data_IF_066867083154
#
_entry.id   IF_066867083154
#
_cell.length_a   1.000
_cell.length_b   1.000
_cell.length_c   1.000
_cell.angle_alpha   90.00
_cell.angle_beta   90.00
_cell.angle_gamma   90.00
#
_symmetry.space_group_name_H-M   'P 1'
#
loop_
_entity.id
_entity.type
_entity.pdbx_description
1 polymer ?
#
# COMPACT_ATOMS: atom_id res chain seq x y z
N UNK A 1 -5.71 -23.09 -12.77
CA UNK A 1 -5.11 -23.64 -13.66
C UNK A 1 -3.76 -22.89 -13.87
N UNK A 2 -2.86 -24.17 -13.89
CA UNK A 2 -1.27 -23.65 -14.61
C UNK A 2 -1.33 -23.37 -15.92
N UNK A 3 -1.64 -22.53 -16.73
CA UNK A 3 -1.83 -22.30 -18.26
C UNK A 3 -0.78 -22.80 -18.69
N UNK A 4 0.77 -22.90 -18.07
CA UNK A 4 2.26 -23.59 -18.75
C UNK A 4 1.92 -25.11 -18.86
N UNK A 5 1.94 -25.53 -17.73
CA UNK A 5 1.57 -27.08 -17.56
C UNK A 5 0.60 -27.87 -18.93
N UNK A 6 -0.73 -27.01 -18.65
CA UNK A 6 -1.81 -27.20 -19.85
C UNK A 6 -1.55 -27.17 -21.13
N UNK A 7 -0.11 -26.18 -21.68
CA UNK A 7 -0.09 -26.45 -23.01
C UNK A 7 1.27 -27.00 -23.41
N UNK A 8 1.82 -27.72 -21.99
CA UNK A 8 3.00 -28.37 -22.55
C UNK A 8 2.49 -30.08 -22.59
N UNK A 9 1.57 -29.89 -21.92
CA UNK A 9 -0.07 -31.54 -22.01
C UNK A 9 -0.13 -31.31 -23.66
N UNK A 10 -0.45 -30.22 -24.16
CA UNK A 10 -1.65 -30.45 -25.21
C UNK A 10 -1.09 -30.15 -26.32
N UNK A 11 0.12 -29.42 -26.66
CA UNK A 11 1.09 -29.50 -27.28
C UNK A 11 2.82 -30.38 -27.73
N UNK A 12 2.64 -30.99 -28.85
CA UNK A 12 3.77 -31.76 -28.66
C UNK A 12 5.33 -30.43 -28.88
N UNK A 13 6.36 -31.71 -28.44
CA UNK A 13 7.43 -30.69 -28.55
C UNK A 13 8.11 -30.56 -29.78
N UNK A 14 7.63 -28.86 -29.98
CA UNK A 14 8.12 -28.08 -31.49
C UNK A 14 8.72 -26.93 -30.90
N UNK A 15 9.37 -26.22 -31.59
CA UNK A 15 10.05 -24.77 -32.06
C UNK A 15 8.72 -23.62 -31.72
N UNK A 16 7.26 -24.34 -32.26
CA UNK A 16 6.33 -23.49 -32.38
C UNK A 16 5.64 -23.25 -30.79
N UNK A 17 5.55 -24.75 -30.13
CA UNK A 17 5.53 -24.78 -29.09
C UNK A 17 6.15 -24.01 -27.92
N UNK A 18 7.61 -23.89 -28.26
CA UNK A 18 8.38 -23.03 -27.24
C UNK A 18 7.93 -21.66 -27.82
N UNK A 19 7.54 -21.31 -28.58
CA UNK A 19 7.25 -19.76 -29.33
C UNK A 19 5.93 -19.36 -28.27
N UNK A 20 4.66 -20.28 -28.52
CA UNK A 20 3.88 -19.77 -27.75
C UNK A 20 3.39 -19.92 -26.34
N UNK A 21 4.46 -20.97 -25.97
CA UNK A 21 5.04 -21.01 -24.13
C UNK A 21 5.97 -19.27 -23.77
N UNK A 22 6.70 -18.65 -24.73
CA UNK A 22 7.28 -17.44 -24.41
C UNK A 22 6.36 -16.15 -24.37
N UNK A 23 5.34 -16.44 -25.12
CA UNK A 23 4.47 -15.37 -25.88
C UNK A 23 3.19 -15.55 -23.78
N UNK A 24 2.89 -16.45 -23.88
CA UNK A 24 1.79 -16.64 -22.76
C UNK A 24 3.15 -16.51 -21.14
N UNK A 25 3.86 -16.80 -21.20
CA UNK A 25 5.09 -16.49 -19.84
C UNK A 25 5.34 -14.63 -19.76
N UNK A 26 5.39 -14.23 -20.95
CA UNK A 26 5.50 -12.75 -21.33
C UNK A 26 4.24 -12.27 -20.31
N UNK A 27 3.14 -12.38 -21.36
CA UNK A 27 1.80 -12.21 -20.41
C UNK A 27 1.46 -12.51 -19.12
N UNK A 28 1.58 -13.72 -18.69
CA UNK A 28 1.56 -13.53 -17.37
C UNK A 28 2.26 -13.02 -16.40
N UNK A 29 3.66 -12.89 -16.69
CA UNK A 29 4.58 -11.56 -16.26
C UNK A 29 4.04 -9.99 -16.17
N UNK A 30 3.13 -9.63 -16.89
CA UNK A 30 2.74 -8.46 -17.49
C UNK A 30 1.54 -8.36 -16.64
N UNK A 31 0.81 -9.52 -16.99
CA UNK A 31 -0.29 -9.69 -15.54
C UNK A 31 0.44 -9.37 -14.18
N UNK A 32 1.35 -10.10 -13.93
CA UNK A 32 1.76 -10.31 -12.14
C UNK A 32 2.21 -8.88 -12.14
N UNK A 33 3.09 -8.33 -12.91
CA UNK A 33 3.36 -6.62 -13.18
C UNK A 33 2.29 -5.32 -13.22
N UNK A 34 0.94 -6.05 -13.53
CA UNK A 34 0.24 -5.24 -13.03
C UNK A 34 -0.89 -5.51 -12.19
N UNK A 35 -1.01 -6.59 -11.34
CA UNK A 35 -1.25 -7.12 -10.16
C UNK A 35 -0.28 -6.48 -9.46
N UNK A 36 1.01 -6.01 -9.01
CA UNK A 36 1.76 -5.73 -8.54
C UNK A 36 1.40 -4.22 -8.13
N UNK A 37 1.26 -3.55 -9.16
CA UNK A 37 0.88 -2.05 -9.43
C UNK A 37 -0.63 -1.86 -7.91
N UNK A 38 -1.05 -2.81 -7.65
CA UNK A 38 -2.09 -2.55 -6.86
C UNK A 38 -2.02 -2.57 -5.20
N UNK A 39 -1.19 -2.66 -4.82
CA UNK A 39 -0.95 -3.29 -2.77
C UNK A 39 -0.84 -1.91 -2.71
N UNK A 40 -1.61 -1.33 -1.81
CA UNK A 40 -1.33 0.01 -1.05
C UNK A 40 0.01 -0.05 -0.17
N UNK A 41 1.26 0.71 -0.57
CA UNK A 41 2.62 0.79 0.86
C UNK A 41 1.53 0.83 1.90
N UNK A 42 2.57 0.60 2.70
CA UNK A 42 2.21 -0.01 4.17
C UNK A 42 1.62 1.68 4.83
N UNK A 43 1.92 2.42 5.05
CA UNK A 43 1.10 3.79 5.06
C UNK A 43 -0.22 4.11 4.70
N UNK A 44 -0.42 3.69 3.37
CA UNK A 44 -1.51 4.10 2.57
C UNK A 44 -2.51 3.01 3.68
N UNK A 45 -2.31 1.38 3.50
CA UNK A 45 -3.13 0.44 4.04
C UNK A 45 -3.41 0.84 5.04
N UNK A 46 -1.99 1.40 5.90
CA UNK A 46 -2.40 1.95 7.63
C UNK A 46 -3.47 3.00 7.44
N UNK A 47 -3.77 4.10 6.72
CA UNK A 47 -4.60 5.04 6.59
C UNK A 47 -6.10 4.52 6.26
N UNK A 48 -6.12 3.31 4.93
CA UNK A 48 -7.13 2.72 4.68
C UNK A 48 -8.15 2.37 6.06
N UNK A 49 -7.50 2.50 6.86
CA UNK A 49 -7.76 1.04 8.44
C UNK A 49 -8.31 2.11 9.08
N UNK A 50 -7.40 3.26 9.36
CA UNK A 50 -7.55 4.35 10.08
C UNK A 50 -9.26 5.35 9.88
N UNK A 51 -9.17 5.77 8.21
CA UNK A 51 -10.12 6.91 8.32
C UNK A 51 -11.42 6.30 8.13
N UNK A 52 -11.77 5.15 8.65
CA UNK A 52 -13.27 4.77 9.35
C UNK A 52 -13.31 5.04 10.21
N UNK A 53 -12.35 4.89 11.41
CA UNK A 53 -12.77 5.47 13.04
C UNK A 53 -12.37 6.86 12.74
N UNK A 54 -12.83 8.21 11.94
CA UNK A 54 -12.95 9.09 11.84
C UNK A 54 -14.02 9.43 11.51
N UNK A 55 -14.64 10.19 12.77
CA UNK A 55 -16.54 10.16 13.36
C UNK A 55 -16.57 11.52 11.66
N UNK A 56 -17.54 11.24 11.25
CA UNK A 56 -17.80 12.69 9.90
C UNK A 56 -16.80 12.21 8.41
N UNK A 57 -17.23 14.04 8.39
CA UNK A 57 -16.30 14.02 6.96
C UNK A 57 -14.96 14.07 6.97
N UNK A 58 -14.52 13.12 6.39
CA UNK A 58 -13.08 13.05 6.05
C UNK A 58 -12.04 14.03 5.93
N UNK A 59 -12.02 15.13 6.67
CA UNK A 59 -10.96 16.62 6.23
C UNK A 59 -9.45 16.05 6.44
N UNK A 60 -8.53 16.48 6.08
CA UNK A 60 -6.85 16.90 6.24
C UNK A 60 -6.73 16.66 7.84
N UNK A 61 -7.44 18.13 8.12
CA UNK A 61 -7.45 18.44 9.88
C UNK A 61 -7.31 17.19 10.52
N UNK A 62 -8.79 16.47 10.23
CA UNK A 62 -9.47 15.32 10.95
C UNK A 62 -8.42 14.61 11.04
N UNK A 63 -7.89 13.85 9.68
CA UNK A 63 -6.62 13.20 9.61
C UNK A 63 -5.56 13.48 10.53
N UNK A 64 -5.00 14.64 10.97
CA UNK A 64 -3.95 15.29 11.78
C UNK A 64 -4.06 14.89 12.67
N UNK A 65 -5.50 15.09 13.04
CA UNK A 65 -5.68 15.14 14.85
C UNK A 65 -5.67 13.39 15.33
N UNK A 66 -6.10 12.67 14.35
CA UNK A 66 -5.86 11.32 14.62
C UNK A 66 -4.94 10.71 14.46
N UNK A 67 -3.84 11.33 13.72
CA UNK A 67 -2.29 10.68 13.79
C UNK A 67 -1.88 11.53 14.67
N UNK A 68 -2.26 12.20 15.23
CA UNK A 68 -1.80 13.03 16.58
C UNK A 68 -2.46 11.66 18.00
N UNK A 69 -3.70 11.93 18.04
CA UNK A 69 -4.09 10.32 19.27
C UNK A 69 -3.67 9.07 18.60
N UNK A 70 -2.80 8.82 17.75
CA UNK A 70 -2.24 7.41 16.71
C UNK A 70 -1.03 7.47 18.25
N UNK A 71 0.10 9.20 17.33
CA UNK A 71 0.86 9.22 18.42
C UNK A 71 1.41 9.22 19.75
N UNK A 72 0.28 10.03 19.89
CA UNK A 72 0.12 9.39 21.51
C UNK A 72 -0.18 8.15 22.50
N UNK A 73 -1.05 7.52 21.55
CA UNK A 73 -1.11 6.00 21.72
C UNK A 73 0.13 5.24 21.53
N UNK A 74 0.99 5.82 20.53
CA UNK A 74 2.25 4.71 20.56
C UNK A 74 3.26 4.99 21.40
N UNK A 75 3.44 6.21 22.01
CA UNK A 75 4.26 6.78 23.74
C UNK A 75 3.52 5.97 24.68
N UNK A 76 2.39 6.19 24.80
CA UNK A 76 1.78 5.27 25.49
C UNK A 76 1.68 4.07 25.75
N UNK A 77 1.51 3.24 25.11
CA UNK A 77 1.74 1.86 24.55
C UNK A 77 2.66 1.05 23.97
N UNK A 78 3.72 1.98 23.55
CA UNK A 78 4.96 1.30 22.92
C UNK A 78 4.77 1.14 21.02
N UNK A 79 5.15 0.72 20.39
CA UNK A 79 5.87 0.81 19.01
C UNK A 79 4.60 -0.26 18.69
N UNK A 80 4.68 -1.12 19.17
CA UNK A 80 3.40 -2.47 18.81
C UNK A 80 1.69 -1.52 18.54
N UNK A 81 1.70 -0.44 18.86
CA UNK A 81 0.25 0.10 19.03
C UNK A 81 0.17 0.90 17.88
N UNK A 82 0.61 1.96 17.51
CA UNK A 82 0.85 2.67 16.36
C UNK A 82 2.23 2.33 15.29
N UNK A 83 1.89 2.66 14.02
CA UNK A 83 3.36 2.73 13.58
C UNK A 83 3.62 4.49 13.08
N UNK A 84 2.85 5.32 13.79
CA UNK A 84 3.05 6.94 13.69
C UNK A 84 3.51 7.14 15.51
N UNK A 85 4.63 7.76 15.09
CA UNK A 85 5.66 8.59 16.01
C UNK A 85 5.64 9.76 16.30
N UNK A 86 5.02 10.72 15.63
CA UNK A 86 5.25 12.37 15.56
C UNK A 86 4.39 12.42 14.69
N UNK A 87 3.70 13.71 14.74
CA UNK A 87 2.89 14.70 13.89
C UNK A 87 3.57 16.16 13.80
N UNK A 88 4.54 16.89 13.37
CA UNK A 88 5.05 18.21 13.74
C UNK A 88 3.95 19.24 12.82
N UNK A 89 3.31 19.84 12.99
CA UNK A 89 2.33 21.30 12.45
C UNK A 89 3.45 22.35 11.90
N UNK A 90 4.39 22.45 12.80
CA UNK A 90 4.83 23.62 12.63
C UNK A 90 6.24 23.63 11.22
N UNK A 91 6.71 21.84 11.50
CA UNK A 91 7.58 21.66 10.59
C UNK A 91 6.96 20.82 9.03
N UNK A 92 5.40 20.45 9.03
CA UNK A 92 4.53 20.27 8.40
C UNK A 92 5.23 18.69 8.07
N UNK A 93 5.26 17.87 9.17
CA UNK A 93 5.66 16.42 8.61
C UNK A 93 5.36 15.67 9.73
N UNK A 94 5.12 14.34 9.22
CA UNK A 94 4.84 13.20 10.38
C UNK A 94 6.12 12.56 10.07
N UNK A 95 6.51 11.68 11.17
CA UNK A 95 7.19 11.05 11.25
C UNK A 95 6.26 9.57 11.56
N UNK A 96 6.52 8.21 10.89
CA UNK A 96 6.16 7.16 11.32
C UNK A 96 7.66 5.77 11.06
N UNK A 97 6.76 4.26 11.78
CA UNK A 97 7.66 3.60 11.49
C UNK A 97 7.19 2.48 10.39
N UNK A 98 8.00 2.33 9.38
CA UNK A 98 7.78 1.28 8.24
C UNK A 98 8.21 -0.09 9.04
N UNK A 99 7.52 -1.20 8.45
CA UNK A 99 8.11 -2.57 9.01
C UNK A 99 9.27 -2.82 8.19
N UNK A 100 9.69 -2.62 7.48
CA UNK A 100 10.91 -2.52 6.89
C UNK A 100 11.79 -1.89 6.51
N UNK A 101 11.89 -0.30 6.36
CA UNK A 101 12.95 0.49 5.89
C UNK A 101 13.18 1.94 7.22
N UNK A 102 12.42 1.25 8.62
CA UNK A 102 12.45 1.78 9.86
C UNK A 102 11.58 3.16 9.87
N UNK A 103 12.28 3.67 10.78
CA UNK A 103 11.60 5.55 10.97
C UNK A 103 11.60 6.42 9.48
N UNK A 104 10.68 6.74 9.31
CA UNK A 104 10.54 7.85 8.32
C UNK A 104 9.96 9.26 8.19
N UNK A 105 9.99 10.25 7.79
CA UNK A 105 8.94 11.47 7.84
C UNK A 105 8.51 11.30 6.12
N UNK A 106 7.44 11.64 6.55
CA UNK A 106 6.45 12.37 5.11
C UNK A 106 6.20 14.13 5.51
N UNK A 107 6.47 14.64 4.61
CA UNK A 107 5.45 15.72 4.38
C UNK A 107 3.81 15.92 4.43
N UNK A 108 3.08 17.07 5.07
CA UNK A 108 1.77 16.78 4.82
C UNK A 108 1.34 16.63 3.32
N UNK A 109 1.86 17.63 2.30
CA UNK A 109 1.75 17.23 1.10
C UNK A 109 1.74 15.55 0.60
N UNK A 110 2.83 14.78 0.88
CA UNK A 110 2.70 13.46 0.83
C UNK A 110 1.64 12.68 1.36
N UNK A 111 1.60 13.01 2.72
CA UNK A 111 0.56 12.31 3.47
C UNK A 111 -0.98 12.87 2.90
N UNK A 112 -1.59 14.05 2.33
CA UNK A 112 -2.65 14.73 1.92
C UNK A 112 -2.65 13.60 0.26
N UNK A 113 -1.52 13.75 -0.47
CA UNK A 113 -1.85 12.74 -1.52
C UNK A 113 -2.42 11.39 -1.63
N UNK A 114 -2.08 10.77 0.03
CA UNK A 114 -2.12 9.32 0.03
C UNK A 114 -3.45 9.30 0.89
N UNK A 115 -4.21 10.54 1.52
CA UNK A 115 -5.65 10.72 1.83
C UNK A 115 -6.46 10.63 0.60
N UNK A 116 -6.14 11.16 -0.20
CA UNK A 116 -6.67 11.83 -1.60
C UNK A 116 -6.77 10.50 -2.29
N UNK A 117 -5.98 9.44 -2.59
CA UNK A 117 -5.35 7.98 -2.87
C UNK A 117 -6.62 7.02 -2.22
N UNK A 118 -7.06 7.11 -0.74
CA UNK A 118 -7.54 6.71 0.33
C UNK A 118 -8.92 6.61 -0.18
N UNK A 119 -9.39 7.46 -0.14
CA UNK A 119 -10.57 8.28 -0.38
C UNK A 119 -11.07 7.62 -1.85
N UNK A 120 -10.28 7.47 -2.61
CA UNK A 120 -10.86 7.05 -3.85
C UNK A 120 -10.71 5.47 -3.93
N UNK A 121 -10.34 4.80 -2.53
CA UNK A 121 -10.39 3.10 -2.37
C UNK A 121 -11.00 3.31 -1.76
N UNK A 122 -11.66 3.99 -0.35
CA UNK A 122 -12.66 2.98 0.18
C UNK A 122 -14.35 3.10 -0.07
N UNK A 123 -14.34 3.34 -1.48
CA UNK A 123 -15.76 2.51 -2.14
C UNK A 123 -15.66 1.20 -2.42
#
# INVERSE_FOLDING_TARGET
>A
MNHIAYLEELLPASPERDEVLSVVRLGLSFQQQQRIGKRPGFLKGYLLKLLPTIEGAVTFDRLLAELELEAARREMYGTEASPIEKVDRVWQIVTYHHPKTGRQQLTFKSIMNKLSWCKSNLQ
#
